data_IF_398785640957
#
_entry.id   IF_398785640957
#
_cell.length_a   1.000
_cell.length_b   1.000
_cell.length_c   1.000
_cell.angle_alpha   90.00
_cell.angle_beta   90.00
_cell.angle_gamma   90.00
#
_symmetry.space_group_name_H-M   'P 1'
#
loop_
_entity.id
_entity.type
_entity.pdbx_description
1 polymer ?
#
# COMPACT_ATOMS: atom_id res chain seq x y z
N UNK A 1 24.24 13.62 -25.36
CA UNK A 1 23.55 13.62 -24.08
C UNK A 1 22.62 13.02 -23.91
N UNK A 2 22.69 11.66 -23.77
CA UNK A 2 21.57 11.19 -23.25
C UNK A 2 20.40 11.57 -22.37
N UNK A 3 19.30 12.02 -22.38
CA UNK A 3 18.06 12.22 -21.71
C UNK A 3 18.23 11.59 -20.55
N UNK A 4 17.83 11.57 -19.30
CA UNK A 4 17.98 10.96 -18.12
C UNK A 4 16.44 10.01 -18.61
N UNK A 5 16.73 8.79 -18.41
CA UNK A 5 15.46 7.74 -18.58
C UNK A 5 14.82 7.90 -17.44
N UNK A 6 13.20 7.73 -18.47
CA UNK A 6 11.90 8.08 -17.71
C UNK A 6 11.33 7.01 -16.79
N UNK A 7 12.60 6.75 -16.19
CA UNK A 7 12.46 5.14 -15.11
C UNK A 7 12.24 5.70 -13.46
N UNK A 8 10.93 5.34 -13.20
CA UNK A 8 10.70 5.60 -11.72
C UNK A 8 11.92 5.30 -10.77
N UNK A 9 12.64 6.32 -10.12
CA UNK A 9 13.31 6.34 -8.74
C UNK A 9 13.22 5.19 -8.05
N UNK A 10 14.06 4.43 -7.68
CA UNK A 10 13.45 3.09 -6.62
C UNK A 10 13.15 4.20 -5.35
N UNK A 11 13.96 5.29 -4.81
CA UNK A 11 13.74 6.13 -3.97
C UNK A 11 12.24 6.42 -3.54
N UNK A 12 11.63 6.99 -4.53
CA UNK A 12 10.87 7.82 -4.38
C UNK A 12 9.54 6.35 -4.78
N UNK A 13 9.50 5.27 -5.61
CA UNK A 13 8.60 4.17 -4.82
C UNK A 13 8.36 3.88 -3.76
N UNK A 14 9.90 3.30 -3.24
CA UNK A 14 9.88 3.05 -2.02
C UNK A 14 9.14 4.02 -1.25
N UNK A 15 9.11 5.50 -1.04
CA UNK A 15 8.49 6.22 -0.57
C UNK A 15 6.87 6.38 -0.50
N UNK A 16 6.52 6.19 -2.01
CA UNK A 16 4.91 5.65 -2.14
C UNK A 16 4.85 4.74 -1.19
N UNK A 17 5.07 3.08 -1.38
CA UNK A 17 4.92 2.79 -0.48
C UNK A 17 5.16 2.30 0.98
N UNK A 18 5.80 3.03 1.60
CA UNK A 18 5.88 3.18 2.99
C UNK A 18 4.79 4.51 3.61
N UNK A 19 4.84 5.49 2.68
CA UNK A 19 3.68 6.39 3.13
C UNK A 19 2.37 5.72 3.02
N UNK A 20 2.14 5.67 1.68
CA UNK A 20 0.48 4.20 1.44
C UNK A 20 0.46 3.75 2.81
N UNK A 21 1.56 3.03 3.44
CA UNK A 21 1.32 1.83 4.69
C UNK A 21 1.21 2.48 6.20
N UNK A 22 2.22 3.51 5.98
CA UNK A 22 2.16 4.52 7.48
C UNK A 22 0.50 4.69 7.33
N UNK A 23 -0.15 5.97 6.47
CA UNK A 23 -1.08 6.31 6.08
C UNK A 23 -2.57 5.73 6.18
N UNK A 24 -2.48 4.41 5.89
CA UNK A 24 -3.04 3.16 6.53
C UNK A 24 -3.80 3.10 7.46
N UNK A 25 -2.54 2.41 7.86
CA UNK A 25 -2.09 2.57 10.01
C UNK A 25 -2.74 3.92 11.06
N UNK A 26 -2.30 4.92 10.37
CA UNK A 26 -2.98 6.17 10.84
C UNK A 26 -4.37 6.06 10.79
N UNK A 27 -4.73 6.20 9.37
CA UNK A 27 -6.55 6.22 8.98
C UNK A 27 -7.34 4.68 10.11
N UNK A 28 -6.65 3.59 9.99
CA UNK A 28 -7.10 2.49 10.79
C UNK A 28 -7.03 2.84 12.17
N UNK A 29 -6.24 4.16 12.95
CA UNK A 29 -7.03 4.51 14.28
C UNK A 29 -7.60 5.10 14.53
N UNK A 30 -7.42 6.27 13.60
CA UNK A 30 -8.39 7.48 13.08
C UNK A 30 -10.01 7.24 12.94
N UNK A 31 -10.21 6.32 12.22
CA UNK A 31 -11.80 5.93 12.28
C UNK A 31 -12.78 5.45 13.72
N UNK A 32 -11.77 5.42 14.42
CA UNK A 32 -12.32 5.22 16.43
C UNK A 32 -11.65 6.39 16.72
N UNK A 33 -11.18 7.31 16.46
CA UNK A 33 -10.45 8.51 17.28
C UNK A 33 -11.50 9.38 17.16
N UNK A 34 -12.51 9.85 18.29
CA UNK A 34 -13.84 10.88 18.67
C UNK A 34 -12.93 12.75 17.89
N UNK A 35 -11.69 12.41 17.93
CA UNK A 35 -11.21 14.51 17.25
C UNK A 35 -11.27 13.90 16.05
N UNK A 36 -10.98 13.15 15.36
CA UNK A 36 -11.31 12.81 13.86
C UNK A 36 -12.60 13.27 13.17
N UNK A 37 -12.52 14.00 12.28
CA UNK A 37 -13.66 14.22 11.84
C UNK A 37 -14.10 13.67 9.99
N UNK A 38 -15.30 13.53 9.71
CA UNK A 38 -15.27 12.44 8.50
C UNK A 38 -14.28 13.61 7.68
N UNK A 39 -14.20 15.06 7.04
CA UNK A 39 -13.71 15.62 6.41
C UNK A 39 -11.85 15.06 6.52
N UNK A 40 -11.47 14.94 7.74
CA UNK A 40 -9.93 14.72 8.09
C UNK A 40 -9.72 13.04 7.95
N UNK A 41 -10.81 12.30 8.20
CA UNK A 41 -10.82 11.11 7.33
C UNK A 41 -10.55 10.99 5.76
N UNK A 42 -11.48 11.80 4.85
CA UNK A 42 -11.66 11.89 3.70
C UNK A 42 -10.35 12.65 3.53
N UNK A 43 -9.61 13.35 3.90
CA UNK A 43 -8.26 13.94 3.74
C UNK A 43 -7.05 12.54 4.19
N UNK A 44 -7.32 11.91 4.70
CA UNK A 44 -6.29 10.86 5.01
C UNK A 44 -6.43 9.53 3.77
N UNK A 45 -7.67 9.36 3.16
CA UNK A 45 -8.21 8.93 2.41
C UNK A 45 -7.76 9.05 1.20
N UNK A 46 -8.05 10.70 0.66
CA UNK A 46 -7.09 10.89 -0.74
C UNK A 46 -5.55 11.02 -0.48
N UNK A 47 -4.87 11.00 0.56
CA UNK A 47 -3.57 10.96 1.12
C UNK A 47 -3.22 9.32 0.73
N UNK A 48 -3.75 8.23 1.03
CA UNK A 48 -3.59 6.79 0.86
C UNK A 48 -3.79 6.70 -0.54
N UNK A 49 -4.77 6.95 -1.26
CA UNK A 49 -4.67 7.01 -2.38
C UNK A 49 -3.94 7.60 -3.84
N UNK A 50 -3.11 8.77 -3.65
CA UNK A 50 -2.11 9.43 -4.09
C UNK A 50 -1.04 8.55 -4.11
N UNK A 51 -0.38 7.75 -2.77
CA UNK A 51 0.52 7.29 -2.81
C UNK A 51 0.00 5.74 -3.65
N UNK A 52 -0.80 5.44 -3.77
CA UNK A 52 -0.87 4.50 -4.49
C UNK A 52 -1.23 4.33 -5.77
N UNK A 53 -1.79 5.94 -6.51
CA UNK A 53 -1.48 5.98 -8.05
C UNK A 53 0.00 6.14 -8.51
N UNK A 54 0.95 6.52 -7.63
CA UNK A 54 2.14 6.51 -7.64
C UNK A 54 2.52 5.19 -8.20
N UNK A 55 2.35 4.52 -6.86
CA UNK A 55 2.77 3.00 -6.89
C UNK A 55 2.11 2.19 -8.30
N UNK A 56 1.03 2.41 -8.97
CA UNK A 56 0.39 1.93 -10.00
C UNK A 56 0.88 2.49 -11.17
N UNK A 57 1.52 3.84 -11.46
CA UNK A 57 2.50 4.40 -11.98
C UNK A 57 3.92 4.21 -12.24
N UNK A 58 4.23 3.56 -11.33
CA UNK A 58 5.66 2.59 -11.35
C UNK A 58 5.84 1.57 -11.74
N UNK A 59 4.31 1.14 -12.24
CA UNK A 59 4.35 -0.40 -12.52
C UNK A 59 5.07 -1.37 -11.77
N UNK A 60 5.69 -1.75 -12.92
CA UNK A 60 6.99 -3.25 -12.47
C UNK A 60 8.14 -2.59 -11.78
N UNK A 61 8.33 -1.14 -11.29
CA UNK A 61 9.43 -0.65 -10.53
C UNK A 61 9.02 -0.72 -8.79
N UNK A 62 7.63 -0.78 -8.71
CA UNK A 62 6.81 -0.83 -7.46
C UNK A 62 7.06 -2.81 -7.21
N UNK A 63 6.92 -3.43 -7.89
CA UNK A 63 7.21 -4.95 -7.62
C UNK A 63 8.17 -5.05 -6.34
N UNK A 64 9.49 -5.01 -6.82
CA UNK A 64 10.81 -5.11 -6.15
C UNK A 64 11.18 -4.58 -5.04
N UNK A 65 10.07 -3.32 -4.77
CA UNK A 65 9.84 -2.28 -3.57
C UNK A 65 9.00 -3.04 -2.78
N UNK A 66 7.40 -3.95 -3.17
CA UNK A 66 7.02 -4.91 -2.41
C UNK A 66 7.27 -5.92 -1.97
N UNK A 67 8.46 -6.86 -3.02
CA UNK A 67 9.13 -7.92 -2.57
C UNK A 67 9.89 -7.71 -1.42
N UNK A 68 10.98 -6.57 -1.18
CA UNK A 68 11.60 -6.36 -0.03
C UNK A 68 10.89 -5.51 0.73
N UNK A 69 9.87 -4.85 1.03
CA UNK A 69 8.72 -4.55 2.20
C UNK A 69 8.47 -5.98 2.88
N UNK A 70 8.00 -6.46 2.25
CA UNK A 70 6.99 -7.85 2.72
C UNK A 70 7.88 -8.76 3.60
N UNK A 71 9.26 -8.34 3.29
CA UNK A 71 10.56 -9.33 4.24
C UNK A 71 9.92 -8.62 5.62
N UNK A 72 9.95 -7.78 6.14
CA UNK A 72 9.38 -7.44 7.12
C UNK A 72 7.87 -6.73 7.43
N UNK A 73 6.98 -7.35 6.67
CA UNK A 73 5.55 -6.92 6.69
C UNK A 73 4.61 -6.70 7.92
N UNK A 74 4.18 -5.46 8.11
CA UNK A 74 3.34 -5.18 9.39
C UNK A 74 2.13 -4.56 8.29
N UNK A 75 1.17 -4.51 9.41
CA UNK A 75 -0.33 -4.61 8.36
C UNK A 75 -0.77 -3.24 6.98
N UNK A 76 0.25 -2.33 7.02
CA UNK A 76 0.42 -1.13 6.58
C UNK A 76 0.84 -1.87 4.96
N UNK A 77 2.05 -2.40 5.29
CA UNK A 77 2.49 -2.96 3.62
C UNK A 77 1.43 -4.13 3.29
N UNK A 78 1.34 -5.06 4.47
CA UNK A 78 0.13 -5.98 4.02
C UNK A 78 -1.20 -5.19 3.05
N UNK A 79 -1.69 -4.34 2.97
CA UNK A 79 -2.68 -3.23 3.00
C UNK A 79 -2.43 -2.89 1.23
N UNK A 80 -1.00 -2.00 1.32
CA UNK A 80 -0.56 -1.31 -0.12
C UNK A 80 -0.40 -2.66 -0.87
N UNK A 81 0.55 -3.48 -0.46
CA UNK A 81 0.87 -4.96 -1.24
C UNK A 81 -0.85 -5.41 -1.92
N UNK A 82 -1.51 -5.19 -1.05
CA UNK A 82 -2.38 -6.05 -1.56
C UNK A 82 -3.59 -4.90 -2.63
N UNK A 83 -3.65 -4.14 -2.26
CA UNK A 83 -4.33 -3.12 -3.05
C UNK A 83 -3.48 -3.47 -5.06
N UNK A 84 -2.13 -3.79 -4.64
CA UNK A 84 -1.08 -3.37 -5.75
C UNK A 84 -1.23 -4.35 -6.62
N UNK A 85 -1.48 -5.87 -5.85
CA UNK A 85 -1.44 -7.20 -6.44
C UNK A 85 -2.87 -7.41 -6.63
N UNK A 86 -3.88 -6.82 -6.39
CA UNK A 86 -4.99 -6.92 -7.25
C UNK A 86 -5.28 -5.95 -8.58
N UNK A 87 -4.86 -4.93 -8.26
CA UNK A 87 -4.78 -3.90 -9.69
C UNK A 87 -3.72 -4.91 -11.08
N UNK A 88 -3.12 -5.89 -10.42
CA UNK A 88 -1.95 -6.62 -11.52
C UNK A 88 -2.92 -7.66 -12.13
N UNK A 89 -3.91 -8.20 -10.97
CA UNK A 89 -5.13 -9.03 -11.46
C UNK A 89 -4.14 -10.37 -11.67
N UNK A 90 -2.69 -11.03 -11.47
CA UNK A 90 -2.37 -11.76 -10.99
C UNK A 90 -2.31 -12.61 -9.91
N UNK A 91 -2.79 -14.16 -9.38
CA UNK A 91 -2.48 -15.14 -8.48
C UNK A 91 -1.03 -14.66 -7.92
N UNK A 92 -0.24 -15.31 -8.95
CA UNK A 92 0.66 -15.06 -8.30
C UNK A 92 1.54 -13.79 -7.48
N UNK A 93 1.14 -12.86 -7.49
CA UNK A 93 0.95 -11.27 -7.17
C UNK A 93 0.49 -11.50 -6.00
N UNK A 94 -0.76 -12.38 -5.39
CA UNK A 94 -1.81 -11.88 -4.72
C UNK A 94 -1.53 -13.24 -3.07
N UNK A 95 -1.38 -14.36 -3.90
CA UNK A 95 -0.88 -15.90 -2.87
C UNK A 95 0.06 -15.55 -1.96
N UNK A 96 1.26 -15.04 -1.98
CA UNK A 96 2.19 -14.71 -1.22
C UNK A 96 1.73 -13.25 -0.26
N UNK A 97 0.70 -12.12 -0.53
CA UNK A 97 0.83 -11.30 0.08
C UNK A 97 -0.62 -11.96 1.10
N UNK A 98 -1.33 -12.71 0.96
CA UNK A 98 -2.32 -13.63 1.73
C UNK A 98 -1.93 -14.39 2.67
N UNK A 99 -0.77 -15.26 2.55
CA UNK A 99 -0.14 -16.13 3.33
C UNK A 99 0.78 -15.23 4.41
N UNK A 100 0.77 -13.78 4.10
CA UNK A 100 1.73 -13.16 5.45
C UNK A 100 0.05 -12.34 5.96
N UNK A 101 -1.00 -12.35 5.17
CA UNK A 101 -1.79 -11.74 6.07
C UNK A 101 -2.23 -13.00 6.56
N UNK A 102 -2.45 -14.05 6.55
CA UNK A 102 -2.88 -14.95 7.36
C UNK A 102 -1.94 -15.49 8.71
N UNK A 103 -1.06 -15.14 8.91
CA UNK A 103 -0.22 -15.30 10.06
C UNK A 103 -0.34 -14.13 11.38
N UNK A 104 -1.34 -12.87 11.00
CA UNK A 104 -1.72 -12.31 12.55
C UNK A 104 -3.43 -11.78 11.92
N UNK A 105 -4.37 -11.36 12.88
CA UNK A 105 -5.21 -10.43 13.17
C UNK A 105 -5.18 -9.60 12.23
N UNK A 106 -3.89 -8.07 12.58
CA UNK A 106 -3.85 -7.48 11.78
C UNK A 106 -3.10 -7.22 10.41
N UNK A 107 -2.86 -8.75 9.99
CA UNK A 107 -2.35 -8.69 8.72
C UNK A 107 -3.61 -9.41 7.74
N UNK A 108 -4.33 -10.24 8.34
CA UNK A 108 -5.86 -10.05 8.13
C UNK A 108 -6.87 -9.16 7.84
N UNK A 109 -6.81 -8.28 8.86
CA UNK A 109 -7.54 -7.09 8.95
C UNK A 109 -7.25 -5.99 7.84
N UNK A 110 -5.69 -5.61 7.72
CA UNK A 110 -5.05 -5.44 6.42
C UNK A 110 -5.37 -5.78 5.05
N UNK A 111 -5.25 -7.14 5.04
CA UNK A 111 -6.11 -7.36 3.47
C UNK A 111 -7.47 -7.49 3.37
N UNK A 112 -8.29 -7.52 4.12
CA UNK A 112 -9.48 -7.27 3.80
C UNK A 112 -10.05 -5.90 4.01
N UNK A 113 -9.31 -4.66 4.90
CA UNK A 113 -9.21 -3.51 4.38
C UNK A 113 -9.07 -2.93 3.26
N UNK A 114 -7.87 -3.55 2.37
CA UNK A 114 -7.50 -3.61 0.83
C UNK A 114 -8.64 -4.13 0.27
N UNK A 115 -9.43 -5.21 0.30
CA UNK A 115 -10.52 -5.53 -0.71
C UNK A 115 -11.55 -4.15 -0.13
N UNK A 116 -11.78 -3.94 0.75
CA UNK A 116 -12.60 -2.06 0.53
C UNK A 116 -12.58 -1.11 0.37
N UNK A 117 -11.13 -0.71 -0.24
CA UNK A 117 -10.66 -0.08 -1.24
C UNK A 117 -10.44 -0.03 -2.86
N UNK A 118 -10.62 -1.26 -2.86
CA UNK A 118 -11.09 -1.23 -4.74
C UNK A 118 -12.64 -1.14 -5.18
#
# INVERSE_FOLDING_TARGET
MSLPSNDPLPEIVSRHFEEASFLWTLRRRAIHAPHYTFTDLERLDERVEAHLDGLRIAGGAAQAVIDEALSVAGGGEIFAATVLAFDKGSADCLAPVLELARDSESGLEAFLSALSWL
#
